data_IF_487211868758
#
_entry.id   IF_487211868758
#
_cell.length_a   1.000
_cell.length_b   1.000
_cell.length_c   1.000
_cell.angle_alpha   90.00
_cell.angle_beta   90.00
_cell.angle_gamma   90.00
#
_symmetry.space_group_name_H-M   'P 1'
#
loop_
_entity.id
_entity.type
_entity.pdbx_description
1 polymer ?
#
# COMPACT_ATOMS: atom_id res chain seq x y z
N UNK A 1 -6.51 -0.69 2.00
CA UNK A 1 -5.23 0.50 1.18
C UNK A 1 -4.65 1.27 1.72
N UNK A 2 -2.91 1.97 1.31
CA UNK A 2 -2.42 2.70 2.45
C UNK A 2 -2.51 4.04 1.96
N UNK A 3 -3.19 5.16 2.87
CA UNK A 3 -3.47 6.41 2.20
C UNK A 3 -2.57 7.04 3.17
N UNK A 4 -1.99 8.50 2.21
CA UNK A 4 -1.01 9.10 3.13
C UNK A 4 -1.48 10.59 3.52
N UNK A 5 -1.16 10.96 4.54
CA UNK A 5 -1.37 12.76 4.44
C UNK A 5 0.15 13.56 5.08
N UNK A 6 0.19 14.26 3.80
CA UNK A 6 1.55 15.47 4.24
C UNK A 6 0.93 16.24 3.61
N UNK A 7 2.36 17.64 3.76
CA UNK A 7 1.90 18.47 3.33
C UNK A 7 2.62 18.88 2.09
N UNK A 8 3.37 17.85 1.18
CA UNK A 8 4.17 17.61 0.18
C UNK A 8 3.60 16.51 -0.70
N UNK A 9 1.84 16.34 -0.50
CA UNK A 9 1.47 16.30 -1.15
C UNK A 9 0.80 16.18 -2.60
N UNK A 10 0.99 15.68 -3.63
CA UNK A 10 0.95 16.53 -4.97
C UNK A 10 -0.48 16.82 -5.47
N UNK A 11 -0.43 17.74 -6.19
CA UNK A 11 -2.08 18.48 -7.04
C UNK A 11 -2.68 17.77 -7.89
N UNK A 12 -1.85 17.06 -9.03
CA UNK A 12 -2.22 15.60 -9.85
C UNK A 12 -0.89 15.44 -10.25
N UNK A 13 -1.24 14.80 -11.43
CA UNK A 13 -0.35 14.51 -12.31
C UNK A 13 0.17 15.52 -13.89
N UNK A 14 1.29 15.36 -14.61
CA UNK A 14 0.93 16.54 -15.74
C UNK A 14 0.63 15.69 -16.80
N UNK A 15 -0.10 15.86 -17.70
CA UNK A 15 -1.23 15.61 -18.71
C UNK A 15 -0.56 16.41 -19.90
N UNK A 16 -0.23 15.60 -20.84
CA UNK A 16 0.28 16.25 -21.98
C UNK A 16 -1.34 16.54 -23.08
N UNK A 17 -2.51 15.67 -22.72
CA UNK A 17 -3.31 16.05 -23.54
C UNK A 17 -4.63 16.90 -23.17
N UNK A 18 -4.14 17.46 -21.56
CA UNK A 18 -4.74 18.53 -21.23
C UNK A 18 -6.09 17.86 -20.23
N UNK A 19 -6.82 16.35 -20.05
CA UNK A 19 -7.50 15.99 -19.19
C UNK A 19 -6.54 15.93 -18.05
N UNK A 20 -7.76 16.96 -17.49
CA UNK A 20 -7.10 17.01 -15.60
C UNK A 20 -8.03 15.78 -14.58
N UNK A 21 -9.09 15.61 -15.60
CA UNK A 21 -10.57 15.04 -14.74
C UNK A 21 -10.11 13.55 -14.44
N UNK A 22 -9.15 12.98 -14.78
CA UNK A 22 -8.79 11.28 -14.36
C UNK A 22 -8.56 11.02 -12.68
N UNK A 23 -7.71 12.38 -12.80
CA UNK A 23 -6.55 11.59 -11.51
C UNK A 23 -6.94 12.65 -9.91
N UNK A 24 -7.76 13.70 -10.07
CA UNK A 24 -8.20 14.39 -9.02
C UNK A 24 -8.17 13.54 -7.43
N UNK A 25 -8.47 12.12 -8.08
CA UNK A 25 -9.10 11.92 -6.99
C UNK A 25 -7.81 10.71 -6.42
N UNK A 26 -6.75 10.42 -6.74
CA UNK A 26 -5.37 9.98 -6.22
C UNK A 26 -4.56 11.02 -5.28
N UNK A 27 -5.03 12.30 -5.27
CA UNK A 27 -4.57 13.76 -3.88
C UNK A 27 -5.27 13.96 -3.62
N UNK A 28 -6.18 14.00 -3.74
CA UNK A 28 -7.34 14.98 -3.10
C UNK A 28 -8.49 13.87 -2.34
N UNK A 29 -8.51 12.92 -2.45
CA UNK A 29 -9.51 11.69 -1.42
C UNK A 29 -9.80 11.90 -0.69
N UNK A 30 -11.19 11.98 0.18
CA UNK A 30 -11.40 12.54 1.63
C UNK A 30 -12.10 10.87 2.36
N UNK A 31 -12.03 10.61 3.17
CA UNK A 31 -12.98 9.55 4.29
C UNK A 31 -14.42 10.03 4.08
N UNK A 32 -15.41 8.98 3.88
CA UNK A 32 -16.64 9.46 4.00
C UNK A 32 -17.69 9.29 5.77
N UNK A 33 -16.48 8.80 6.45
CA UNK A 33 -16.95 9.16 7.62
C UNK A 33 -15.87 9.56 8.54
N UNK A 34 -16.22 9.86 10.06
CA UNK A 34 -15.00 10.52 10.54
C UNK A 34 -14.46 12.06 10.15
N UNK A 35 -13.36 11.77 10.36
CA UNK A 35 -12.47 13.30 9.44
C UNK A 35 -12.57 13.27 8.41
N UNK A 36 -13.64 13.88 7.39
CA UNK A 36 -14.27 14.27 6.37
C UNK A 36 -13.16 15.84 5.89
N UNK A 37 -12.36 15.82 6.63
CA UNK A 37 -12.06 17.29 5.98
C UNK A 37 -10.21 16.48 5.85
N UNK A 38 -9.90 16.19 6.14
CA UNK A 38 -8.06 15.87 5.96
C UNK A 38 -8.18 15.50 4.56
N UNK A 39 -7.68 16.03 3.55
CA UNK A 39 -7.39 15.36 2.64
C UNK A 39 -6.62 14.26 2.49
N UNK A 40 -6.66 13.11 2.00
CA UNK A 40 -5.49 12.17 1.66
C UNK A 40 -5.17 11.90 0.02
N UNK A 41 -3.64 11.75 -0.19
CA UNK A 41 -3.03 10.59 -1.21
C UNK A 41 -3.10 9.16 -1.04
N UNK A 42 -3.64 8.85 -2.39
CA UNK A 42 -4.23 7.05 -2.16
C UNK A 42 -2.50 6.81 -2.65
N UNK A 43 -2.56 5.89 -2.35
CA UNK A 43 -0.91 5.61 -2.60
C UNK A 43 -1.04 4.03 -4.00
N UNK A 44 -2.57 3.43 -3.82
CA UNK A 44 -1.90 2.28 -4.59
C UNK A 44 -1.73 1.08 -4.12
N UNK A 45 -1.13 1.18 -2.96
CA UNK A 45 -0.95 -0.13 -2.08
C UNK A 45 -1.24 -0.57 -1.57
N UNK A 46 -1.65 -2.08 -1.12
CA UNK A 46 -2.52 -2.48 -0.07
C UNK A 46 -1.05 -3.15 1.21
N UNK A 47 -1.23 -2.76 2.71
CA UNK A 47 -0.48 -3.06 3.72
C UNK A 47 -1.02 -2.51 4.76
N UNK A 48 -0.37 -3.29 5.89
CA UNK A 48 -1.11 -3.06 7.25
C UNK A 48 -0.03 -2.73 8.41
N UNK A 49 -0.67 -2.12 9.59
CA UNK A 49 0.31 -1.61 10.54
C UNK A 49 0.32 -3.55 11.24
N UNK A 50 1.29 -3.19 12.28
CA UNK A 50 1.70 -4.57 13.19
C UNK A 50 2.65 -4.09 13.93
N UNK A 51 2.50 -4.40 15.14
CA UNK A 51 2.64 -4.29 16.28
C UNK A 51 4.36 -5.24 16.44
N UNK A 52 5.52 -4.81 16.64
CA UNK A 52 6.88 -5.12 16.45
C UNK A 52 7.52 -5.32 17.80
N UNK A 53 8.40 -6.38 17.67
CA UNK A 53 8.88 -7.13 19.05
C UNK A 53 10.26 -6.10 18.78
N UNK A 54 10.89 -5.82 17.76
CA UNK A 54 12.42 -6.01 17.29
C UNK A 54 13.12 -4.60 18.11
N UNK A 55 13.78 -4.30 19.36
CA UNK A 55 14.48 -4.46 19.81
C UNK A 55 15.96 -3.65 18.98
N UNK A 56 16.87 -2.74 19.74
CA UNK A 56 17.27 -2.47 20.93
C UNK A 56 17.91 -0.87 21.15
N UNK A 57 17.16 0.06 22.74
CA UNK A 57 17.70 0.73 23.12
C UNK A 57 16.64 1.66 23.86
N UNK A 58 14.91 0.85 23.48
CA UNK A 58 13.80 1.96 24.15
C UNK A 58 12.82 0.84 24.12
N UNK A 59 12.21 0.10 25.49
CA UNK A 59 10.96 -0.75 25.19
C UNK A 59 9.87 -0.44 25.18
N UNK A 60 9.88 0.64 24.16
CA UNK A 60 8.45 1.19 23.42
C UNK A 60 8.20 0.53 22.65
N UNK A 61 7.49 -0.33 22.52
CA UNK A 61 6.42 -1.22 21.38
C UNK A 61 5.91 -0.03 20.10
N UNK A 62 7.15 -0.36 19.01
CA UNK A 62 6.82 0.53 17.81
C UNK A 62 5.56 -0.39 16.68
N UNK A 63 4.85 0.53 16.57
CA UNK A 63 3.85 -0.07 15.23
C UNK A 63 4.72 0.38 13.59
N UNK A 64 4.89 -1.08 13.02
CA UNK A 64 5.91 -1.00 11.66
C UNK A 64 4.40 -0.94 10.51
N UNK A 65 4.58 -0.57 9.45
CA UNK A 65 4.01 -0.54 8.67
C UNK A 65 4.51 -2.13 7.55
N UNK A 66 4.15 -2.84 7.09
CA UNK A 66 3.97 -3.75 6.09
C UNK A 66 3.47 -3.35 4.93
N UNK A 67 4.08 -3.19 3.75
CA UNK A 67 3.36 -3.27 2.73
C UNK A 67 3.44 -4.85 1.79
N UNK A 68 2.45 -4.82 1.50
CA UNK A 68 1.97 -6.33 0.65
C UNK A 68 2.55 -6.15 -1.06
N UNK A 69 2.43 -5.07 -1.70
CA UNK A 69 2.48 -4.55 -2.55
C UNK A 69 1.41 -3.70 -3.75
N UNK A 70 1.49 -3.52 -4.58
CA UNK A 70 0.38 -2.63 -5.35
C UNK A 70 -1.39 -3.36 -5.55
N UNK A 71 -1.91 -2.14 -5.41
CA UNK A 71 -3.53 -3.20 -5.31
C UNK A 71 -3.82 -3.86 -6.65
N UNK A 72 -3.36 -3.26 -7.87
CA UNK A 72 -3.23 -3.86 -9.37
C UNK A 72 -2.58 -4.81 -10.23
N UNK A 73 -1.61 -5.01 -9.16
CA UNK A 73 -0.64 -6.48 -9.20
C UNK A 73 -1.41 -7.55 -8.70
N UNK A 74 -2.31 -7.45 -7.79
CA UNK A 74 -3.08 -9.10 -7.53
C UNK A 74 -3.97 -9.48 -8.05
N UNK A 75 -3.51 -10.82 -8.64
CA UNK A 75 -4.12 -11.63 -9.38
C UNK A 75 -5.66 -12.31 -9.03
N UNK A 76 -6.12 -13.16 -9.94
CA UNK A 76 -7.15 -13.71 -9.23
C UNK A 76 -7.23 -15.21 -9.86
N UNK A 77 -7.12 -16.05 -9.28
CA UNK A 77 -7.08 -17.32 -9.53
C UNK A 77 -8.11 -18.33 -8.57
N UNK A 78 -8.95 -18.81 -9.44
CA UNK A 78 -10.28 -19.58 -9.18
C UNK A 78 -11.02 -18.94 -7.95
N UNK A 79 -11.15 -17.74 -8.02
CA UNK A 79 -12.34 -16.68 -7.39
C UNK A 79 -11.55 -16.43 -6.21
N UNK A 80 -10.45 -16.53 -5.95
CA UNK A 80 -9.27 -16.44 -4.57
C UNK A 80 -7.98 -15.31 -5.19
N UNK A 81 -7.94 -14.26 -4.59
CA UNK A 81 -6.74 -12.92 -5.20
C UNK A 81 -5.29 -13.23 -4.64
N UNK A 82 -4.25 -13.10 -4.86
CA UNK A 82 -3.47 -13.65 -4.83
C UNK A 82 -1.89 -11.91 -5.01
N UNK A 83 -1.92 -11.41 -4.12
CA UNK A 83 -0.67 -10.94 -4.51
C UNK A 83 0.56 -11.55 -5.10
N UNK A 84 1.56 -11.48 -5.91
CA UNK A 84 3.12 -11.97 -6.33
C UNK A 84 3.46 -12.57 -5.64
N UNK A 85 3.85 -11.50 -4.71
CA UNK A 85 4.72 -11.74 -3.05
C UNK A 85 4.39 -13.02 -2.17
N UNK A 86 3.12 -13.38 -2.25
CA UNK A 86 2.32 -14.25 -1.60
C UNK A 86 3.02 -15.83 -2.20
N UNK A 87 2.82 -15.72 -3.56
CA UNK A 87 3.12 -17.11 -4.14
C UNK A 87 4.58 -17.35 -4.02
N UNK A 88 5.70 -16.24 -4.06
CA UNK A 88 6.94 -16.12 -4.01
C UNK A 88 7.39 -16.30 -2.98
N UNK A 89 6.99 -15.97 -2.07
CA UNK A 89 7.30 -16.60 -0.77
C UNK A 89 6.68 -17.86 -0.16
N UNK A 90 5.60 -18.38 -0.74
CA UNK A 90 5.00 -19.67 -0.67
C UNK A 90 5.63 -20.83 -1.08
N UNK A 91 6.16 -20.47 -2.16
CA UNK A 91 7.30 -21.07 -3.30
C UNK A 91 8.59 -21.21 -3.07
N UNK A 92 9.36 -19.88 -2.46
CA UNK A 92 10.94 -20.11 -1.69
C UNK A 92 10.03 -20.70 -0.71
N UNK A 93 9.59 -21.20 0.12
CA UNK A 93 9.86 -22.06 1.30
C UNK A 93 9.09 -23.48 1.19
N UNK A 94 8.84 -23.60 0.01
CA UNK A 94 8.76 -25.22 -0.24
C UNK A 94 9.94 -26.46 -0.30
N UNK A 95 10.97 -25.77 -0.85
CA UNK A 95 12.08 -26.55 -0.49
C UNK A 95 13.41 -25.70 -0.95
N UNK A 96 14.73 -25.73 -0.41
CA UNK A 96 15.74 -25.16 -0.45
C UNK A 96 16.47 -24.84 -1.86
N UNK A 97 16.19 -25.95 -2.68
CA UNK A 97 16.76 -25.84 -3.72
C UNK A 97 16.03 -24.87 -4.85
N UNK A 98 15.32 -24.37 -4.22
CA UNK A 98 14.19 -23.06 -5.24
C UNK A 98 14.82 -21.94 -5.20
N UNK A 99 15.58 -21.60 -4.24
CA UNK A 99 16.71 -20.49 -3.91
C UNK A 99 18.19 -20.84 -4.04
N UNK A 100 18.65 -21.96 -4.97
CA UNK A 100 19.88 -22.14 -5.49
C UNK A 100 19.76 -21.71 -6.35
#
# INVERSE_FOLDING_TARGET
>A
QIWVHRGHNASGYVTVDGHEALHSDHFCSRLSFGDTQTIWARTGYLGFLRRTELTAASAERRDALYVVGALEEATELRGMRYHPTDIETSTIRTHESITE
#
